data_IF_299562003844
#
_entry.id   IF_299562003844
#
_cell.length_a   1.000
_cell.length_b   1.000
_cell.length_c   1.000
_cell.angle_alpha   90.00
_cell.angle_beta   90.00
_cell.angle_gamma   90.00
#
_symmetry.space_group_name_H-M   'P 1'
#
loop_
_entity.id
_entity.type
_entity.pdbx_description
1 polymer ?
#
# COMPACT_ATOMS: atom_id res chain seq x y z
N UNK A 1 -22.39 -19.46 -0.86
CA UNK A 1 -21.15 -19.35 -0.34
C UNK A 1 -19.86 -18.99 -1.24
N UNK A 2 -19.63 -18.49 -1.64
CA UNK A 2 -18.52 -18.77 -3.40
C UNK A 2 -17.18 -17.64 -2.84
N UNK A 3 -16.92 -17.05 -1.59
CA UNK A 3 -16.04 -16.01 -1.26
C UNK A 3 -15.24 -16.23 -0.19
N UNK A 4 -15.45 -17.65 0.21
CA UNK A 4 -14.39 -18.23 1.24
C UNK A 4 -13.36 -19.10 0.42
N UNK A 5 -12.39 -18.33 -0.47
CA UNK A 5 -11.41 -18.84 -1.13
C UNK A 5 -10.37 -17.52 -0.29
N UNK A 6 -9.27 -18.42 0.34
CA UNK A 6 -7.93 -17.16 0.94
C UNK A 6 -7.48 -16.65 -0.04
N UNK A 7 -7.32 -17.39 -1.20
CA UNK A 7 -6.44 -16.46 -2.60
C UNK A 7 -7.51 -14.96 -2.60
N UNK A 8 -8.40 -14.92 -3.07
CA UNK A 8 -8.89 -13.70 -3.01
C UNK A 8 -9.51 -12.64 -1.85
N UNK A 9 -9.40 -13.50 -1.00
CA UNK A 9 -9.36 -12.51 0.13
C UNK A 9 -8.09 -11.50 -0.14
N UNK A 10 -6.65 -12.33 -0.21
CA UNK A 10 -5.46 -11.58 -0.07
C UNK A 10 -5.23 -10.67 -0.99
N UNK A 11 -5.98 -11.36 -2.55
CA UNK A 11 -6.14 -10.20 -3.97
C UNK A 11 -6.77 -8.64 -3.53
N UNK A 12 -7.71 -8.80 -2.86
CA UNK A 12 -8.55 -7.65 -2.57
C UNK A 12 -7.77 -7.07 -1.23
N UNK A 13 -7.25 -7.34 -0.18
CA UNK A 13 -6.63 -6.54 0.55
C UNK A 13 -5.03 -6.16 0.12
N UNK A 14 -4.50 -6.89 -1.22
CA UNK A 14 -3.14 -6.59 -1.83
C UNK A 14 -3.99 -4.99 -2.78
N UNK A 15 -5.18 -5.06 -3.52
CA UNK A 15 -5.75 -4.52 -3.84
C UNK A 15 -6.14 -2.86 -3.82
N UNK A 16 -6.95 -3.21 -2.21
CA UNK A 16 -7.32 -2.03 -1.36
C UNK A 16 -5.74 -1.47 -0.51
N UNK A 17 -5.10 -2.33 -0.60
CA UNK A 17 -3.40 -1.76 0.08
C UNK A 17 -3.15 -0.31 -1.37
N UNK A 18 -2.77 -1.27 -2.46
CA UNK A 18 -2.09 -0.34 -3.48
C UNK A 18 -2.86 0.41 -4.38
N UNK A 19 -4.15 0.79 -3.81
CA UNK A 19 -5.85 1.79 -4.14
C UNK A 19 -5.23 2.93 -3.16
N UNK A 20 -4.74 2.58 -1.97
CA UNK A 20 -4.85 3.54 -0.60
C UNK A 20 -3.43 4.21 -1.36
N UNK A 21 -2.20 3.80 -1.44
CA UNK A 21 -1.18 4.10 -1.53
C UNK A 21 -1.23 5.01 -2.67
N UNK A 22 -1.77 4.60 -4.01
CA UNK A 22 -2.20 5.30 -5.22
C UNK A 22 -2.77 6.81 -4.91
N UNK A 23 -3.81 6.38 -3.89
CA UNK A 23 -4.18 7.47 -3.75
C UNK A 23 -4.03 8.80 -2.73
N UNK A 24 -3.54 8.27 -1.98
CA UNK A 24 -1.99 8.90 -0.99
C UNK A 24 -1.15 9.16 -1.56
N UNK A 25 -0.40 9.14 -2.71
CA UNK A 25 0.49 9.72 -3.46
C UNK A 25 0.09 10.33 -4.52
N UNK A 26 -1.43 10.85 -4.94
CA UNK A 26 -2.34 11.66 -5.36
C UNK A 26 -2.22 12.91 -4.58
N UNK A 27 -2.74 12.91 -3.52
CA UNK A 27 -2.72 13.75 -2.37
C UNK A 27 -1.43 14.52 -2.66
N UNK A 28 -0.19 13.91 -2.19
CA UNK A 28 0.57 14.49 -1.89
C UNK A 28 0.98 14.83 -3.53
N UNK A 29 0.77 14.84 -4.87
CA UNK A 29 1.34 15.36 -5.64
C UNK A 29 0.69 17.22 -5.71
N UNK A 30 -0.98 17.14 -5.69
CA UNK A 30 -1.73 18.30 -5.38
C UNK A 30 -1.36 19.30 -3.72
N UNK A 31 -0.99 18.79 -2.97
CA UNK A 31 -0.51 19.59 -1.83
C UNK A 31 0.16 20.06 -2.37
N UNK A 32 0.89 21.61 -2.09
CA UNK A 32 1.89 22.07 -2.19
C UNK A 32 3.29 21.91 -1.22
N UNK A 33 4.22 21.62 -1.34
CA UNK A 33 5.06 21.33 -0.37
C UNK A 33 5.39 21.72 1.03
N UNK A 34 4.65 23.49 1.15
CA UNK A 34 4.42 23.99 2.29
C UNK A 34 3.78 23.80 3.33
N UNK A 35 2.61 23.58 2.56
CA UNK A 35 1.51 22.98 3.13
C UNK A 35 1.71 21.76 3.96
N UNK A 36 2.31 20.92 3.31
CA UNK A 36 2.77 19.32 3.91
C UNK A 36 3.59 19.32 5.11
N UNK A 37 4.53 20.51 4.97
CA UNK A 37 5.51 20.86 5.90
C UNK A 37 5.09 21.29 7.17
N UNK A 38 3.80 22.21 7.11
CA UNK A 38 3.23 22.68 8.59
C UNK A 38 2.13 22.12 8.51
N UNK A 39 1.38 21.55 8.04
CA UNK A 39 0.07 20.80 8.25
C UNK A 39 0.09 19.36 9.42
N UNK A 40 -0.03 19.09 10.26
CA UNK A 40 0.46 18.03 11.32
C UNK A 40 -0.57 16.79 10.91
N UNK A 41 -1.77 17.23 9.79
CA UNK A 41 -2.44 16.35 9.46
C UNK A 41 -1.53 15.52 8.38
N UNK A 42 -0.92 16.25 7.28
CA UNK A 42 -0.57 15.75 6.25
C UNK A 42 0.93 14.28 6.71
N UNK A 43 1.28 14.83 7.43
CA UNK A 43 2.48 13.75 8.01
C UNK A 43 1.84 12.65 8.37
N UNK A 44 0.36 12.52 8.92
CA UNK A 44 -0.25 11.45 9.59
C UNK A 44 -0.28 10.51 8.09
N UNK A 45 -0.84 11.34 7.22
CA UNK A 45 -1.02 10.75 5.69
C UNK A 45 -0.20 10.19 5.35
N UNK A 46 1.36 10.99 5.71
CA UNK A 46 2.09 10.56 4.55
C UNK A 46 2.81 9.09 5.36
N UNK A 47 2.73 8.76 7.12
CA UNK A 47 2.95 7.58 7.95
C UNK A 47 2.88 6.31 7.19
N UNK A 48 1.21 6.47 7.27
CA UNK A 48 0.65 5.45 6.79
C UNK A 48 0.44 4.98 4.96
N UNK A 49 1.24 6.47 4.11
CA UNK A 49 1.26 5.75 2.88
C UNK A 49 2.68 5.24 2.72
N UNK A 50 3.97 5.16 4.03
CA UNK A 50 5.15 4.70 3.78
C UNK A 50 4.47 3.39 4.59
N UNK A 51 3.64 2.81 5.47
CA UNK A 51 3.18 1.65 5.99
C UNK A 51 2.60 1.13 4.99
N UNK A 52 2.13 1.56 3.89
CA UNK A 52 0.84 0.90 3.06
C UNK A 52 2.05 0.04 1.86
N UNK A 53 3.14 1.10 1.69
CA UNK A 53 4.21 0.89 0.87
C UNK A 53 4.68 -0.60 1.36
N UNK A 54 5.71 -0.24 2.30
CA UNK A 54 6.35 -1.26 2.95
C UNK A 54 5.38 -2.76 2.72
N UNK A 55 4.11 -2.95 3.32
CA UNK A 55 3.35 -3.56 3.05
C UNK A 55 3.21 -4.12 1.67
N UNK A 56 2.88 -3.39 0.92
CA UNK A 56 3.21 -4.00 -0.80
C UNK A 56 4.39 -4.30 -0.93
N UNK A 57 5.38 -4.05 -0.74
CA UNK A 57 7.21 -4.51 -1.25
C UNK A 57 6.87 -6.05 -0.31
N UNK A 58 6.94 -5.96 0.53
CA UNK A 58 6.84 -6.99 1.44
C UNK A 58 6.39 -8.06 1.12
N UNK A 59 5.42 -7.44 0.77
CA UNK A 59 4.07 -9.11 0.11
C UNK A 59 4.89 -9.54 -1.40
N UNK A 60 5.08 -8.69 -2.35
CA UNK A 60 5.23 -8.88 -3.39
C UNK A 60 7.08 -9.39 -3.49
N UNK A 61 8.14 -9.34 -2.30
CA UNK A 61 9.58 -9.61 -2.01
C UNK A 61 9.12 -11.49 -1.68
N UNK A 62 8.40 -11.73 -0.75
CA UNK A 62 7.88 -12.52 -0.45
C UNK A 62 6.98 -13.89 -1.31
N UNK A 63 6.26 -13.15 -2.34
CA UNK A 63 5.60 -13.72 -3.66
C UNK A 63 6.98 -14.37 -4.68
N UNK A 64 8.05 -13.55 -4.40
CA UNK A 64 9.21 -13.71 -5.69
C UNK A 64 9.52 -14.51 -4.57
N UNK A 65 10.03 -14.90 -3.40
CA UNK A 65 10.83 -15.55 -2.98
C UNK A 65 10.15 -16.91 -2.72
N UNK A 66 9.08 -17.33 -2.35
CA UNK A 66 8.25 -18.41 -2.66
C UNK A 66 8.56 -19.02 -4.58
N UNK A 67 8.44 -17.96 -5.35
CA UNK A 67 8.71 -18.86 -6.81
C UNK A 67 10.02 -18.80 -7.25
N UNK A 68 11.14 -18.36 -6.21
CA UNK A 68 11.94 -18.73 -6.53
C UNK A 68 12.65 -20.05 -5.44
N UNK A 69 12.01 -20.53 -4.87
CA UNK A 69 11.99 -21.57 -4.31
C UNK A 69 11.44 -23.12 -4.91
N UNK A 70 10.59 -22.70 -5.51
CA UNK A 70 9.58 -23.38 -6.59
C UNK A 70 10.34 -23.92 -7.81
N UNK A 71 11.47 -23.52 -7.93
CA UNK A 71 12.45 -24.72 -9.00
C UNK A 71 13.57 -24.85 -8.45
#
# INVERSE_FOLDING_TARGET
>A
SLFDNPKSYNSDKFTRATMAYLRGLMFLNIIPPILRRYVPFFKRKEKALVENADYIIKTLNNMIEKRNFDF
#
